data_IF_048230371849
#
_entry.id   IF_048230371849
#
_cell.length_a   1.000
_cell.length_b   1.000
_cell.length_c   1.000
_cell.angle_alpha   90.00
_cell.angle_beta   90.00
_cell.angle_gamma   90.00
#
_symmetry.space_group_name_H-M   'P 1'
#
loop_
_entity.id
_entity.type
_entity.pdbx_description
1 polymer ?
#
# COMPACT_ATOMS: atom_id res chain seq x y z
N UNK A 1 14.22 5.29 8.26
CA UNK A 1 12.44 5.29 7.91
C UNK A 1 11.66 4.76 9.24
N UNK A 2 10.65 5.27 10.02
CA UNK A 2 9.98 4.35 10.57
C UNK A 2 8.04 4.76 9.84
N UNK A 3 7.53 4.02 10.08
CA UNK A 3 6.07 4.12 9.73
C UNK A 3 5.34 4.41 10.70
N UNK A 4 4.40 5.66 10.42
CA UNK A 4 3.86 6.71 11.85
C UNK A 4 2.56 5.72 12.11
N UNK A 5 1.86 4.21 11.24
CA UNK A 5 1.02 3.66 11.35
C UNK A 5 1.48 2.09 11.56
N UNK A 6 0.46 1.41 12.33
CA UNK A 6 0.31 -0.11 12.36
C UNK A 6 0.19 -0.44 11.02
N UNK A 7 1.07 -1.70 10.37
CA UNK A 7 0.41 -2.47 9.73
C UNK A 7 -0.77 -2.59 9.15
N UNK A 8 -2.02 -2.38 8.23
CA UNK A 8 -3.07 -2.27 7.78
C UNK A 8 -3.25 -3.97 8.29
N UNK A 9 -2.74 -4.87 7.55
CA UNK A 9 -3.48 -6.18 8.13
C UNK A 9 -3.16 -6.71 9.08
N UNK A 10 -2.69 -5.76 10.37
CA UNK A 10 -3.45 -6.23 11.52
C UNK A 10 -4.59 -5.54 12.24
N UNK A 11 -5.39 -4.68 11.42
CA UNK A 11 -6.57 -4.20 11.28
C UNK A 11 -7.80 -5.23 11.66
N UNK A 12 -8.76 -5.59 12.53
CA UNK A 12 -9.82 -6.16 12.11
C UNK A 12 -10.49 -6.11 10.92
N UNK A 13 -10.64 -4.64 10.75
CA UNK A 13 -11.33 -4.41 9.50
C UNK A 13 -10.89 -4.77 8.39
N UNK A 14 -9.55 -5.26 8.06
CA UNK A 14 -8.56 -5.09 6.99
C UNK A 14 -9.25 -6.07 6.22
N UNK A 15 -9.65 -7.29 6.10
CA UNK A 15 -10.55 -7.99 5.08
C UNK A 15 -11.76 -7.25 4.62
N UNK A 16 -12.65 -6.50 5.55
CA UNK A 16 -13.87 -5.46 4.93
C UNK A 16 -13.47 -4.56 3.71
N UNK A 17 -12.26 -3.93 4.42
CA UNK A 17 -11.66 -2.66 3.54
C UNK A 17 -11.02 -3.77 2.17
N UNK A 18 -10.31 -4.57 1.95
CA UNK A 18 -9.97 -5.44 0.98
C UNK A 18 -11.00 -5.66 0.03
N UNK A 19 -12.20 -6.35 0.75
CA UNK A 19 -13.37 -6.72 -0.24
C UNK A 19 -14.13 -5.20 -0.25
N UNK A 20 -14.01 -4.22 -0.15
CA UNK A 20 -14.57 -3.19 -0.52
C UNK A 20 -13.83 -2.40 -1.30
N UNK A 21 -12.22 -1.86 -1.12
CA UNK A 21 -11.72 -1.24 -2.29
C UNK A 21 -10.52 -2.28 -3.11
N UNK A 22 -10.83 -3.47 -2.90
CA UNK A 22 -10.19 -4.20 -3.97
C UNK A 22 -8.74 -4.85 -3.62
N UNK A 23 -8.08 -3.19 -3.53
CA UNK A 23 -6.15 -3.38 -3.08
C UNK A 23 -6.68 -2.41 -1.88
N UNK A 24 -5.11 -2.90 -0.97
CA UNK A 24 -4.98 -1.87 0.33
C UNK A 24 -3.46 -2.99 0.34
N UNK A 25 -2.95 -1.79 1.27
CA UNK A 25 -1.29 -2.30 1.85
C UNK A 25 -1.91 -3.08 2.59
N UNK A 26 -0.87 -4.45 3.18
CA UNK A 26 -0.79 -5.23 3.65
C UNK A 26 0.22 -5.13 5.46
N UNK A 27 1.35 -4.68 4.89
CA UNK A 27 2.41 -4.25 5.50
C UNK A 27 3.57 -3.74 4.85
N UNK A 28 4.40 -2.37 5.77
CA UNK A 28 5.22 -1.86 5.17
C UNK A 28 6.57 -2.35 6.17
N UNK A 29 7.82 -2.20 5.34
CA UNK A 29 9.29 -2.35 6.54
C UNK A 29 9.88 -0.84 5.99
N UNK A 30 10.45 -0.80 6.38
CA UNK A 30 11.94 -0.05 5.62
C UNK A 30 13.29 -0.03 5.83
N UNK A 31 14.32 -0.49 5.09
CA UNK A 31 15.44 -0.46 5.20
C UNK A 31 16.83 0.63 4.54
N UNK A 32 17.24 1.06 4.95
CA UNK A 32 18.12 1.92 4.56
C UNK A 32 17.32 3.29 4.14
N UNK A 33 17.33 3.65 3.19
CA UNK A 33 16.83 4.53 2.25
C UNK A 33 15.24 3.98 1.45
N UNK A 34 15.02 2.57 1.54
CA UNK A 34 14.14 2.12 0.45
C UNK A 34 12.81 1.34 1.64
N UNK A 35 11.35 1.75 0.66
CA UNK A 35 10.44 1.37 1.58
C UNK A 35 10.10 0.06 0.97
N UNK A 36 9.93 -0.75 1.54
CA UNK A 36 9.08 -2.45 1.12
C UNK A 36 7.36 -2.39 1.55
N UNK A 37 7.21 -2.83 0.75
CA UNK A 37 5.55 -2.86 1.09
C UNK A 37 5.26 -4.19 0.14
N UNK A 38 4.11 -4.82 1.21
CA UNK A 38 3.23 -5.99 0.75
C UNK A 38 2.08 -5.69 0.59
N UNK A 39 1.29 -5.85 -1.10
CA UNK A 39 0.11 -5.25 -1.32
C UNK A 39 -0.57 -6.12 -1.94
N UNK A 40 -1.70 -6.46 -0.85
CA UNK A 40 -3.19 -7.33 -1.21
C UNK A 40 -4.16 -6.48 -1.91
N UNK A 41 -4.63 -7.62 -3.33
CA UNK A 41 -4.90 -7.62 -4.37
C UNK A 41 -6.03 -8.22 -4.36
N UNK A 42 -7.76 -7.95 -4.63
CA UNK A 42 -8.34 -9.30 -4.49
C UNK A 42 -7.99 -9.84 -6.23
N UNK A 43 -8.85 -11.09 -5.68
CA UNK A 43 -9.05 -11.50 -7.31
C UNK A 43 -9.54 -11.31 -8.49
N UNK A 44 -9.86 -10.47 -9.13
CA UNK A 44 -11.42 -10.20 -9.93
C UNK A 44 -10.61 -10.44 -11.50
N UNK A 45 -9.51 -10.48 -11.73
CA UNK A 45 -9.19 -10.52 -13.39
C UNK A 45 -7.96 -10.98 -13.34
N UNK A 46 -7.92 -11.39 -14.20
CA UNK A 46 -6.22 -12.08 -14.63
C UNK A 46 -5.06 -10.94 -14.88
N UNK A 47 -5.47 -9.72 -15.47
CA UNK A 47 -4.59 -8.81 -15.90
C UNK A 47 -4.73 -7.31 -14.67
N UNK A 48 -3.87 -7.48 -14.01
CA UNK A 48 -3.81 -6.12 -12.64
C UNK A 48 -2.61 -5.23 -13.39
N UNK A 49 -3.10 -4.32 -12.68
CA UNK A 49 -1.87 -2.97 -12.78
C UNK A 49 -2.16 -2.30 -11.74
N UNK A 50 -1.38 -2.89 -10.54
CA UNK A 50 -1.00 -2.18 -9.44
C UNK A 50 -0.06 -0.56 -9.44
N UNK A 51 -0.18 1.28 -8.93
CA UNK A 51 0.75 1.35 -8.85
C UNK A 51 0.60 2.03 -6.57
N UNK A 52 2.09 2.15 -6.82
CA UNK A 52 2.22 2.84 -5.51
C UNK A 52 2.64 4.56 -5.71
N UNK A 53 1.92 5.09 -5.22
CA UNK A 53 2.09 6.82 -5.50
C UNK A 53 2.60 7.31 -4.40
N UNK A 54 3.76 7.85 -4.27
CA UNK A 54 4.36 8.83 -3.52
C UNK A 54 4.42 10.51 -3.27
N UNK A 55 4.48 10.64 -1.83
CA UNK A 55 5.07 12.10 -2.46
C UNK A 55 5.84 12.66 -1.22
N UNK A 56 7.14 13.90 -1.69
CA UNK A 56 7.62 14.48 -0.21
C UNK A 56 7.42 15.75 0.22
N UNK A 57 6.38 16.77 -1.07
CA UNK A 57 6.28 17.86 -0.73
C UNK A 57 4.37 18.04 -1.06
N UNK A 58 3.72 17.46 0.46
CA UNK A 58 2.78 17.93 0.51
C UNK A 58 1.62 17.48 -0.82
N UNK A 59 1.84 16.45 -1.30
CA UNK A 59 1.05 16.36 -3.05
C UNK A 59 1.16 17.32 -3.65
N UNK A 60 2.09 18.45 -3.87
CA UNK A 60 2.53 19.27 -4.68
C UNK A 60 2.96 18.81 -6.13
N UNK A 61 3.58 17.36 -5.99
CA UNK A 61 4.25 16.45 -7.15
C UNK A 61 4.40 15.13 -6.15
N UNK A 62 4.22 14.14 -7.13
CA UNK A 62 4.01 12.44 -6.87
C UNK A 62 4.79 12.12 -7.75
N UNK A 63 5.17 10.63 -7.12
CA UNK A 63 5.50 9.71 -8.28
C UNK A 63 5.05 8.30 -8.34
N UNK A 64 5.09 8.14 -9.09
CA UNK A 64 4.15 6.66 -9.56
C UNK A 64 5.33 5.20 -9.95
N UNK A 65 5.11 4.10 -8.82
CA UNK A 65 6.04 3.15 -9.38
C UNK A 65 5.50 2.01 -9.40
N UNK A 66 5.27 1.11 -10.32
CA UNK A 66 4.81 -0.07 -10.92
C UNK A 66 4.90 -1.32 -9.83
#
# INVERSE_FOLDING_TARGET
>A
LVPAFLPPSLSVSFMGRLQKLKVSLHSVSTADSTVYGIISVINMTFHKTVYVRYTANDWLSHHDEL
#
